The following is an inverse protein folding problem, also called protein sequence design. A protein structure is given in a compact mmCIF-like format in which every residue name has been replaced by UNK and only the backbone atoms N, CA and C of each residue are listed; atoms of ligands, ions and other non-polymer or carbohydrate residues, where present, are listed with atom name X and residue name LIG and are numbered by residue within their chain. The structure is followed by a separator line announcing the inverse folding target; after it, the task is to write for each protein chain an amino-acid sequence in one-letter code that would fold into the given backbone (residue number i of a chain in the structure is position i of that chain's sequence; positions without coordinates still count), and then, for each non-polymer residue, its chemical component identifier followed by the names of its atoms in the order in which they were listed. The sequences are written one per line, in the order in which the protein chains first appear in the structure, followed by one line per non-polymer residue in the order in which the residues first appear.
data_IF_876996823223
#
_entry.id   IF_876996823223
#
_cell.length_a   1.000
_cell.length_b   1.000
_cell.length_c   1.000
_cell.angle_alpha   90.00
_cell.angle_beta   90.00
_cell.angle_gamma   90.00
#
_symmetry.space_group_name_H-M   'P 1'
#
loop_
_entity.id
_entity.type
_entity.pdbx_description
1 polymer ?
#
# COMPACT_ATOMS: atom_id res chain seq x y z
N UNK A 1 -20.70 -18.34 -1.97
CA UNK A 1 -20.69 -17.15 -2.38
C UNK A 1 -21.44 -16.22 -1.16
N UNK A 2 -21.26 -16.01 0.00
CA UNK A 2 -21.51 -15.41 0.87
C UNK A 2 -21.79 -14.23 1.17
N UNK A 3 -22.80 -14.01 1.15
CA UNK A 3 -23.11 -12.38 1.39
C UNK A 3 -22.58 -11.52 2.18
N UNK A 4 -21.48 -10.62 1.98
CA UNK A 4 -21.28 -9.47 2.86
C UNK A 4 -21.57 -8.53 3.32
N UNK A 5 -22.94 -8.33 2.34
CA UNK A 5 -24.03 -7.57 2.34
C UNK A 5 -24.74 -7.43 3.47
N UNK A 6 -24.99 -8.18 4.48
CA UNK A 6 -26.10 -8.58 5.47
C UNK A 6 -24.94 -8.26 6.92
N UNK A 7 -23.94 -7.89 6.96
CA UNK A 7 -23.02 -7.99 8.11
C UNK A 7 -23.07 -6.02 8.15
N UNK A 8 -23.39 -5.72 7.18
CA UNK A 8 -23.17 -4.24 7.34
C UNK A 8 -24.54 -3.54 8.22
N UNK A 9 -25.36 -4.18 8.50
CA UNK A 9 -26.61 -3.72 9.20
C UNK A 9 -26.38 -4.40 10.30
N UNK A 10 -25.59 -4.82 11.07
CA UNK A 10 -25.45 -4.86 12.37
C UNK A 10 -24.96 -3.66 13.26
N UNK A 11 -23.77 -2.97 12.51
CA UNK A 11 -23.21 -1.87 13.61
C UNK A 11 -22.86 -0.76 12.57
N UNK A 12 -23.71 0.61 12.29
CA UNK A 12 -22.62 1.57 11.75
C UNK A 12 -21.55 1.76 11.90
N UNK A 13 -20.73 1.50 12.96
CA UNK A 13 -19.37 2.25 13.49
C UNK A 13 -18.45 1.34 13.18
N UNK A 14 -18.49 0.14 12.21
CA UNK A 14 -17.69 -1.22 12.19
C UNK A 14 -16.82 -0.74 11.11
N UNK A 15 -15.83 0.05 11.18
CA UNK A 15 -14.99 0.68 10.10
C UNK A 15 -14.06 -0.82 9.68
N UNK A 16 -13.96 -1.81 10.56
CA UNK A 16 -13.55 -2.97 9.69
C UNK A 16 -14.65 -3.84 8.76
N UNK A 17 -15.77 -3.48 8.68
CA UNK A 17 -16.50 -4.25 7.74
C UNK A 17 -17.08 -3.62 6.59
N UNK A 18 -16.92 -1.66 6.47
CA UNK A 18 -16.25 -0.94 5.50
C UNK A 18 -14.60 -1.54 4.87
N UNK A 19 -13.81 -1.85 5.59
CA UNK A 19 -12.52 -2.39 5.32
C UNK A 19 -12.86 -3.63 4.48
N UNK A 20 -13.21 -4.58 4.96
CA UNK A 20 -13.33 -5.66 4.28
C UNK A 20 -14.06 -5.79 2.58
N UNK A 21 -15.28 -4.84 3.14
CA UNK A 21 -16.16 -4.68 1.76
C UNK A 21 -15.12 -3.84 0.82
N UNK A 22 -14.74 -3.25 1.03
CA UNK A 22 -13.59 -2.54 0.21
C UNK A 22 -12.55 -3.53 -0.45
N UNK A 23 -11.79 -4.60 0.21
CA UNK A 23 -11.42 -5.25 -0.12
C UNK A 23 -12.10 -6.45 -1.21
N UNK A 24 -12.90 -6.97 -1.25
CA UNK A 24 -13.98 -7.77 -1.76
C UNK A 24 -14.07 -6.87 -3.37
N UNK A 25 -14.35 -5.20 -2.87
CA UNK A 25 -14.83 -5.01 -4.23
C UNK A 25 -13.66 -4.73 -4.99
N UNK A 26 -12.63 -4.54 -4.27
CA UNK A 26 -10.99 -4.61 -5.01
C UNK A 26 -10.74 -5.39 -5.68
N UNK A 27 -11.12 -6.50 -5.61
CA UNK A 27 -10.58 -7.84 -5.77
C UNK A 27 -12.10 -7.70 -6.72
N UNK A 28 -12.92 -7.21 -6.69
CA UNK A 28 -14.08 -7.70 -7.99
C UNK A 28 -13.87 -6.27 -8.90
N UNK A 29 -12.63 -5.90 -8.69
CA UNK A 29 -12.18 -4.33 -9.96
C UNK A 29 -13.01 -3.02 -9.98
N UNK A 30 -14.09 -3.30 -8.73
CA UNK A 30 -14.87 -2.30 -8.35
C UNK A 30 -14.48 -1.34 -7.86
N UNK A 31 -13.23 -0.43 -8.27
CA UNK A 31 -12.06 0.10 -7.69
C UNK A 31 -12.60 1.26 -6.96
N UNK A 32 -13.16 2.12 -7.72
CA UNK A 32 -14.58 3.59 -7.39
C UNK A 32 -15.44 2.63 -5.56
N UNK A 33 -15.82 2.17 -5.82
CA UNK A 33 -16.80 1.23 -4.93
C UNK A 33 -16.02 1.18 -3.66
N UNK A 34 -14.69 0.37 -3.90
CA UNK A 34 -13.36 0.23 -2.81
C UNK A 34 -13.05 1.40 -2.35
N UNK A 35 -12.44 2.49 -3.00
CA UNK A 35 -12.18 3.82 -2.60
C UNK A 35 -12.88 4.02 -1.40
N UNK A 36 -14.17 4.33 -1.66
CA UNK A 36 -15.73 4.92 -1.25
C UNK A 36 -15.80 4.39 0.36
N UNK A 37 -15.25 2.64 0.20
CA UNK A 37 -15.40 1.89 1.58
C UNK A 37 -14.18 2.36 2.42
N UNK A 38 -13.29 2.13 1.76
CA UNK A 38 -11.93 2.74 2.65
C UNK A 38 -12.20 3.78 3.34
N UNK A 39 -12.43 4.98 2.35
CA UNK A 39 -12.74 6.46 2.83
C UNK A 39 -13.77 6.10 4.25
N UNK A 40 -14.83 5.55 3.93
CA UNK A 40 -15.77 5.22 4.87
C UNK A 40 -15.20 4.37 6.48
N UNK A 41 -14.06 3.44 6.30
CA UNK A 41 -13.63 2.72 7.02
C UNK A 41 -12.33 3.72 7.64
N UNK A 42 -11.69 4.29 7.53
CA UNK A 42 -11.06 5.87 7.73
C UNK A 42 -11.62 7.29 8.45
N UNK A 43 -12.70 7.24 7.86
CA UNK A 43 -13.60 8.10 8.58
C UNK A 43 -14.20 7.81 9.83
N UNK A 44 -13.92 6.64 9.95
CA UNK A 44 -14.60 5.68 11.60
C UNK A 44 -13.60 5.38 12.60
N UNK A 45 -11.87 4.93 11.92
CA UNK A 45 -11.07 4.53 12.53
C UNK A 45 -9.29 5.68 12.11
N UNK A 46 -9.21 6.62 12.10
CA UNK A 46 -8.33 7.13 11.38
C UNK A 46 -7.28 6.78 11.35
N UNK A 47 -6.69 6.33 12.74
CA UNK A 47 -5.52 5.34 13.43
C UNK A 47 -5.47 4.65 12.69
N UNK A 48 -6.48 3.78 12.17
CA UNK A 48 -5.92 2.31 11.54
C UNK A 48 -4.89 2.66 10.25
N UNK A 49 -3.90 1.90 10.05
CA UNK A 49 -3.40 1.94 8.68
C UNK A 49 -3.60 1.02 7.54
N UNK A 50 -4.40 0.21 7.76
CA UNK A 50 -5.02 -0.66 6.44
C UNK A 50 -5.30 -0.24 5.35
N UNK A 51 -6.53 0.56 6.02
CA UNK A 51 -7.16 1.29 4.91
C UNK A 51 -6.79 2.41 4.16
N UNK A 52 -5.91 2.97 4.63
CA UNK A 52 -5.23 3.98 3.95
C UNK A 52 -4.41 2.80 2.65
N UNK A 53 -3.74 1.91 3.15
CA UNK A 53 -2.81 0.90 2.58
C UNK A 53 -3.77 0.55 1.28
N UNK A 54 -4.90 -0.43 1.30
CA UNK A 54 -5.58 -0.73 0.17
C UNK A 54 -6.48 0.43 -0.23
N UNK A 55 -6.39 1.71 0.21
CA UNK A 55 -6.84 2.53 -0.76
C UNK A 55 -5.83 2.70 -1.40
N UNK A 56 -4.25 3.53 -0.67
CA UNK A 56 -3.46 3.46 -1.82
C UNK A 56 -3.29 2.37 -3.15
N UNK A 57 -3.15 1.30 -3.26
CA UNK A 57 -3.40 -0.08 -3.72
C UNK A 57 -4.39 0.25 -5.33
N UNK A 58 -5.80 0.32 -4.13
CA UNK A 58 -6.83 0.96 -5.63
C UNK A 58 -6.40 2.09 -6.48
N UNK A 59 -6.08 2.89 -5.64
CA UNK A 59 -5.76 4.38 -6.24
C UNK A 59 -4.82 4.33 -7.39
N UNK A 60 -3.92 3.53 -6.90
CA UNK A 60 -2.33 2.89 -8.23
C UNK A 60 -2.98 2.16 -9.49
N UNK A 61 -4.00 1.42 -9.11
CA UNK A 61 -4.42 0.49 -9.63
C UNK A 61 -6.15 1.40 -10.93
N UNK A 62 -6.22 2.84 -10.46
CA UNK A 62 -7.05 3.69 -11.19
C UNK A 62 -6.08 4.76 -12.19
N UNK A 63 -4.33 4.44 -12.04
CA UNK A 63 -3.46 5.45 -11.92
C UNK A 63 -3.40 6.73 -10.97
N UNK A 64 -3.89 7.51 -10.03
CA UNK A 64 -4.01 8.15 -9.20
C UNK A 64 -3.19 7.74 -8.75
N UNK A 65 -1.68 8.25 -8.74
CA UNK A 65 -0.48 7.67 -8.29
C UNK A 65 -0.28 8.76 -7.03
N UNK A 66 -0.69 10.18 -7.47
CA UNK A 66 -0.44 11.51 -6.38
C UNK A 66 -1.13 10.80 -5.01
N UNK A 67 -2.53 10.26 -5.37
CA UNK A 67 -3.40 9.66 -3.87
C UNK A 67 -3.04 8.31 -3.71
N UNK A 68 -2.18 7.64 -4.35
CA UNK A 68 -1.43 6.58 -3.63
C UNK A 68 -0.23 6.74 -2.92
N UNK A 69 0.33 7.89 -2.83
CA UNK A 69 1.60 8.62 -2.50
C UNK A 69 0.93 9.12 -1.46
N UNK A 70 -0.10 9.89 -1.54
CA UNK A 70 -0.49 10.40 0.01
C UNK A 70 -1.09 9.24 0.95
N UNK A 71 -1.50 8.52 1.01
CA UNK A 71 -1.98 7.05 1.41
C UNK A 71 -0.65 6.26 1.74
N UNK A 72 -0.08 5.94 0.98
CA UNK A 72 1.21 5.51 1.66
C UNK A 72 2.21 5.74 2.65
N UNK A 73 2.24 7.20 2.55
CA UNK A 73 2.78 8.17 3.07
C UNK A 73 2.06 7.68 4.55
N UNK A 74 0.66 8.02 4.48
CA UNK A 74 -0.50 8.13 6.40
C UNK A 74 0.11 6.58 6.53
N UNK A 75 -0.03 5.34 6.11
CA UNK A 75 0.01 4.21 6.42
C UNK A 75 1.53 3.82 7.23
N UNK A 76 2.93 4.52 6.51
CA UNK A 76 3.35 4.35 7.17
C UNK A 76 3.65 5.69 8.42
N UNK A 77 3.64 6.70 8.04
CA UNK A 77 3.44 7.12 9.51
C UNK A 77 2.75 6.84 10.49
N UNK A 78 1.46 5.99 10.41
CA UNK A 78 0.39 5.00 11.47
C UNK A 78 1.41 3.81 12.04
N UNK A 79 2.17 3.24 10.67
CA UNK A 79 2.82 2.16 11.06
C UNK A 79 4.25 2.28 10.33
N UNK A 80 4.88 2.65 11.19
CA UNK A 80 6.37 2.82 10.57
C UNK A 80 7.30 1.27 9.86
N UNK A 81 6.63 0.40 10.42
CA UNK A 81 7.54 -1.01 10.16
C UNK A 81 6.16 -1.89 9.45
N UNK A 82 5.62 -1.33 8.34
CA UNK A 82 4.67 -1.73 7.43
C UNK A 82 5.86 -2.17 6.43
N UNK A 83 6.33 -2.95 5.63
CA UNK A 83 6.82 -3.24 4.81
C UNK A 83 6.52 -3.20 3.53
N UNK A 84 5.17 -4.02 3.09
CA UNK A 84 4.80 -3.43 2.09
C UNK A 84 4.35 -1.87 1.49
N UNK A 85 3.95 -1.17 3.02
CA UNK A 85 3.86 0.52 2.37
C UNK A 85 5.16 1.03 1.70
N UNK A 86 6.45 0.62 2.38
CA UNK A 86 7.40 1.10 1.86
C UNK A 86 7.83 0.50 0.20
N UNK A 87 7.75 -1.00 0.63
CA UNK A 87 7.91 -1.78 -1.00
C UNK A 87 7.25 -0.97 -1.91
N UNK A 88 6.15 -0.36 -2.15
CA UNK A 88 4.90 -0.35 -2.85
C UNK A 88 5.21 1.45 -3.38
N UNK A 89 5.22 2.25 -1.99
CA UNK A 89 5.84 3.61 -2.18
C UNK A 89 7.09 3.56 -3.62
N UNK A 90 8.15 2.56 -2.40
CA UNK A 90 9.49 2.77 -3.06
C UNK A 90 8.96 2.43 -4.69
N UNK A 91 8.42 1.59 -5.13
CA UNK A 91 7.86 1.31 -6.34
C UNK A 91 7.32 2.37 -7.09
N UNK A 92 6.55 3.16 -6.83
CA UNK A 92 5.68 4.64 -6.83
C UNK A 92 7.23 5.44 -7.14
N UNK A 93 7.38 5.79 -6.42
CA UNK A 93 8.66 6.85 -6.46
C UNK A 93 9.89 6.19 -7.68
N UNK A 94 10.10 5.17 -8.22
CA UNK A 94 11.15 4.59 -8.86
C UNK A 94 10.20 4.89 -10.46
N UNK A 95 8.68 4.81 -10.03
CA UNK A 95 8.01 5.02 -11.50
C UNK A 95 7.82 6.69 -11.70
N UNK A 96 7.91 7.14 -10.58
CA UNK A 96 7.78 9.04 -10.90
C UNK A 96 9.53 9.21 -11.08
N UNK A 97 10.43 8.33 -11.11
CA UNK A 97 11.68 9.24 -11.49
C UNK A 97 12.47 9.61 -9.98
N UNK A 98 11.81 9.29 -8.66
CA UNK A 98 12.27 9.92 -7.41
C UNK A 98 13.02 8.69 -7.40
N UNK A 99 14.27 8.36 -7.92
CA UNK A 99 15.07 7.28 -7.66
C UNK A 99 15.84 7.07 -6.40
N UNK A 100 15.94 8.03 -5.46
CA UNK A 100 16.96 7.90 -4.42
C UNK A 100 15.90 7.78 -3.31
N UNK A 101 14.57 8.53 -3.58
CA UNK A 101 13.59 7.92 -2.34
C UNK A 101 13.46 6.55 -2.54
N UNK A 102 12.98 6.07 -3.30
CA UNK A 102 12.75 4.38 -4.14
C UNK A 102 14.16 3.63 -3.15
N UNK A 103 15.22 3.93 -3.53
CA UNK A 103 16.08 3.29 -2.93
C UNK A 103 15.94 3.30 -1.37
N UNK A 104 15.80 4.08 -0.42
CA UNK A 104 15.74 4.63 0.67
C UNK A 104 14.66 3.70 1.26
N UNK A 105 13.69 3.56 0.72
CA UNK A 105 12.14 2.78 0.68
C UNK A 105 12.57 0.89 0.83
N UNK A 106 13.62 0.88 -0.36
CA UNK A 106 13.63 -0.48 -0.92
C UNK A 106 14.51 -1.31 0.03
N UNK A 107 15.58 -0.17 0.33
CA UNK A 107 16.31 -0.40 1.81
C UNK A 107 15.96 -0.80 3.01
N UNK A 108 15.16 -0.27 3.31
CA UNK A 108 14.43 -0.38 4.27
C UNK A 108 13.32 -1.48 4.41
N UNK A 109 12.69 -1.98 3.49
CA UNK A 109 12.44 -3.04 3.37
C UNK A 109 13.30 -4.46 3.38
N UNK A 110 14.18 -4.50 2.55
CA UNK A 110 15.37 -5.47 2.70
C UNK A 110 15.94 -5.41 4.01
N UNK A 111 16.49 -4.71 4.94
CA UNK A 111 16.48 -4.57 6.30
C UNK A 111 15.50 -5.29 7.23
N UNK A 112 14.02 -5.03 6.94
CA UNK A 112 13.40 -5.57 7.65
C UNK A 112 12.91 -7.09 7.69
N UNK A 113 13.24 -7.47 6.16
CA UNK A 113 12.57 -8.93 6.25
C UNK A 113 13.76 -9.66 6.44
N UNK A 114 15.65 -9.34 6.25
CA UNK A 114 16.38 -9.65 7.10
C UNK A 114 16.45 -9.94 8.44
N UNK A 115 15.87 -8.75 9.15
CA UNK A 115 15.60 -9.11 10.92
C UNK A 115 14.81 -10.09 10.99
N UNK A 116 13.36 -10.18 10.52
CA UNK A 116 12.72 -11.35 10.67
C UNK A 116 12.97 -13.12 9.82
N UNK A 117 14.00 -12.55 8.86
CA UNK A 117 14.44 -14.16 8.20
C UNK A 117 13.41 -14.24 7.10
N UNK A 118 12.90 -13.79 6.70
CA UNK A 118 11.89 -13.53 4.94
C UNK A 118 12.95 -13.54 3.25
N UNK A 119 13.53 -14.28 3.78
CA UNK A 119 14.57 -14.77 2.26
C UNK A 119 13.43 -13.99 1.11
N UNK A 120 12.29 -14.58 0.68
CA UNK A 120 11.54 -13.92 -0.29
C UNK A 120 11.68 -12.52 -0.85
N UNK A 121 11.03 -11.71 0.05
CA UNK A 121 10.88 -10.71 0.30
C UNK A 121 12.42 -9.53 0.25
N UNK A 122 13.32 -10.35 0.91
CA UNK A 122 14.91 -9.81 0.24
C UNK A 122 15.34 -9.69 -0.42
N UNK A 123 15.21 -10.90 -1.21
CA UNK A 123 15.41 -10.87 -2.90
C UNK A 123 14.53 -10.71 -3.63
N UNK A 124 13.69 -9.88 -3.29
CA UNK A 124 12.94 -9.16 -4.53
C UNK A 124 12.66 -7.48 -4.05
N UNK A 125 13.34 -7.17 -2.96
CA UNK A 125 13.55 -5.83 -2.36
C UNK A 125 15.34 -5.83 -2.96
N UNK A 126 16.29 -6.55 -3.11
CA UNK A 126 17.63 -6.69 -3.50
C UNK A 126 17.38 -6.36 -5.03
N UNK A 127 16.53 -7.12 -5.46
CA UNK A 127 16.70 -7.21 -7.10
C UNK A 127 15.92 -5.54 -7.61
N UNK A 128 14.92 -5.21 -6.49
CA UNK A 128 14.77 -3.84 -7.23
C UNK A 128 15.85 -2.85 -6.75
N UNK A 129 16.58 -2.60 -6.20
CA UNK A 129 17.65 -1.76 -5.46
C UNK A 129 18.67 -2.06 -6.48
N UNK A 130 19.45 -3.30 -6.79
CA UNK A 130 20.02 -3.61 -8.07
C UNK A 130 19.61 -2.60 -9.29
N UNK A 131 18.71 -2.96 -9.96
CA UNK A 131 18.15 -2.43 -10.91
C UNK A 131 18.21 -1.07 -11.39
N UNK A 132 17.74 -0.05 -10.00
CA UNK A 132 17.55 1.13 -9.48
C UNK A 132 19.36 2.04 -9.84
N UNK A 133 20.15 1.52 -9.31
CA UNK A 133 21.62 1.62 -8.62
C UNK A 133 22.38 1.48 -10.26
N UNK A 134 21.87 0.64 -11.18
CA UNK A 134 22.47 0.61 -12.78
C UNK A 134 21.91 1.10 -13.33
N UNK A 135 20.45 1.34 -13.07
CA UNK A 135 19.81 2.82 -13.79
C UNK A 135 20.49 4.55 -12.99
N UNK A 136 20.82 4.48 -12.34
CA UNK A 136 21.84 5.64 -11.88
C UNK A 136 23.19 5.78 -12.65
N UNK A 137 24.03 4.49 -12.69
CA UNK A 137 24.74 4.47 -13.20
C UNK A 137 25.40 4.94 -14.83
N UNK A 138 24.19 5.26 -15.70
CA UNK A 138 24.22 5.24 -16.59
C UNK A 138 23.94 6.80 -17.11
N UNK A 139 23.13 7.04 -16.31
CA UNK A 139 23.38 8.60 -16.49
C UNK A 139 24.04 9.65 -16.39
N UNK A 140 24.11 10.28 -17.85
CA UNK A 140 26.11 10.92 -18.35
C UNK A 140 25.65 12.20 -16.97
#
# INVERSE_FOLDING_TARGET
MGDCSEAINLRPGNGYAYGNRGLVKRQLEDFQGAIQDFTIAIQINPDNPEPYYNRGLTRQNLGDLSGAMADFNQTIKLNPNHPFAYYDRGLLNAALGEVDQAIADLEKVASACLEVGRVGCFDDAQYQLQKLRESQADSP
#
